data_IF_345593384804
#
_entry.id   IF_345593384804
#
_cell.length_a   1.000
_cell.length_b   1.000
_cell.length_c   1.000
_cell.angle_alpha   90.00
_cell.angle_beta   90.00
_cell.angle_gamma   90.00
#
_symmetry.space_group_name_H-M   'P 1'
#
loop_
_entity.id
_entity.type
_entity.pdbx_description
1 polymer ?
#
# COMPACT_ATOMS: atom_id res chain seq x y z
N UNK A 1 -27.00 -22.64 30.57
CA UNK A 1 -26.60 -21.52 31.69
C UNK A 1 -26.88 -22.21 33.32
N UNK A 2 -25.62 -22.31 33.89
CA UNK A 2 -26.01 -22.63 34.95
C UNK A 2 -24.80 -21.56 35.55
N UNK A 3 -25.22 -20.77 36.64
CA UNK A 3 -24.48 -19.68 37.60
C UNK A 3 -24.10 -20.53 39.12
N UNK A 4 -23.90 -20.12 39.63
CA UNK A 4 -22.22 -19.13 39.28
C UNK A 4 -21.12 -19.17 41.48
N UNK A 5 -20.31 -18.59 40.90
CA UNK A 5 -19.05 -18.16 41.96
C UNK A 5 -18.82 -19.08 43.08
N UNK A 6 -17.44 -18.82 43.91
CA UNK A 6 -16.72 -17.70 44.76
C UNK A 6 -15.51 -18.67 45.08
N UNK A 7 -14.32 -17.13 45.60
CA UNK A 7 -13.52 -17.93 46.19
C UNK A 7 -12.29 -18.26 45.89
N UNK A 8 -10.98 -17.30 46.17
CA UNK A 8 -9.36 -17.72 46.07
C UNK A 8 -9.02 -18.58 47.89
N UNK A 9 -8.22 -18.89 47.50
CA UNK A 9 -7.15 -19.38 48.61
C UNK A 9 -6.09 -20.36 48.48
N UNK A 10 -5.03 -19.81 48.12
CA UNK A 10 -3.60 -20.62 48.12
C UNK A 10 -3.18 -20.75 50.16
N UNK A 11 -1.69 -20.99 50.28
CA UNK A 11 -1.23 -22.12 50.12
C UNK A 11 -0.56 -22.90 51.30
N UNK A 12 0.34 -23.74 50.88
CA UNK A 12 0.83 -24.38 51.82
C UNK A 12 1.82 -25.45 51.53
N UNK A 13 3.23 -25.17 51.64
CA UNK A 13 4.32 -25.80 52.47
C UNK A 13 4.35 -27.43 52.74
N UNK A 14 5.33 -28.09 53.10
CA UNK A 14 6.67 -28.15 52.90
C UNK A 14 7.28 -29.70 53.05
N UNK A 15 8.27 -30.21 52.98
CA UNK A 15 9.37 -30.82 53.21
C UNK A 15 10.21 -31.74 52.60
N UNK A 16 11.53 -31.47 52.84
CA UNK A 16 12.34 -31.81 51.93
C UNK A 16 13.19 -33.60 52.15
N UNK A 17 14.20 -34.55 51.56
CA UNK A 17 15.79 -33.46 50.94
C UNK A 17 16.54 -33.88 49.87
N UNK A 18 17.33 -33.20 49.49
CA UNK A 18 18.64 -32.95 48.77
C UNK A 18 19.24 -34.13 47.76
N UNK A 19 20.14 -33.33 46.99
CA UNK A 19 20.65 -33.90 45.74
C UNK A 19 22.27 -34.19 46.12
N UNK A 20 23.14 -35.56 45.52
CA UNK A 20 24.11 -35.04 45.75
C UNK A 20 25.43 -33.86 44.60
N UNK A 21 25.94 -33.11 45.53
CA UNK A 21 27.30 -32.60 45.06
C UNK A 21 28.54 -33.26 45.21
N UNK A 22 29.06 -33.05 44.19
CA UNK A 22 30.79 -33.59 44.40
C UNK A 22 30.93 -32.43 43.27
N UNK A 23 32.09 -31.37 43.72
CA UNK A 23 32.39 -30.56 43.01
C UNK A 23 34.01 -31.33 42.63
N UNK A 24 35.23 -30.69 41.75
CA UNK A 24 35.24 -29.27 40.97
C UNK A 24 36.87 -29.39 39.99
N UNK A 25 36.96 -28.41 39.46
CA UNK A 25 38.15 -28.06 38.73
C UNK A 25 38.69 -29.07 37.18
N UNK A 26 38.73 -27.84 36.14
CA UNK A 26 40.08 -27.97 35.48
C UNK A 26 39.72 -27.75 34.14
N UNK A 27 40.11 -26.62 33.49
CA UNK A 27 40.71 -26.29 32.34
C UNK A 27 39.75 -26.05 31.42
N UNK A 28 40.07 -24.37 30.79
CA UNK A 28 39.57 -24.00 29.31
C UNK A 28 39.70 -24.89 28.08
N UNK A 29 38.85 -24.71 27.46
CA UNK A 29 38.94 -24.97 25.74
C UNK A 29 37.66 -24.46 25.06
N UNK A 30 38.05 -22.93 25.15
CA UNK A 30 37.45 -22.24 23.97
C UNK A 30 35.84 -22.67 23.39
N UNK A 31 35.55 -21.58 23.45
CA UNK A 31 34.16 -20.98 23.31
C UNK A 31 34.30 -20.49 22.01
N UNK A 32 34.37 -21.08 20.82
CA UNK A 32 34.19 -20.49 19.67
C UNK A 32 33.16 -19.92 19.32
N UNK A 33 32.78 -18.65 20.23
CA UNK A 33 31.53 -17.50 19.94
C UNK A 33 32.46 -16.94 18.25
N UNK A 34 31.39 -17.83 17.39
CA UNK A 34 31.10 -17.40 16.03
C UNK A 34 30.78 -15.91 16.12
N UNK A 35 32.24 -14.72 16.16
CA UNK A 35 31.59 -13.49 15.81
C UNK A 35 30.39 -13.57 14.57
N UNK A 36 29.62 -12.79 14.63
CA UNK A 36 28.82 -12.32 14.00
C UNK A 36 29.69 -11.77 12.77
N UNK A 37 29.84 -12.24 11.61
CA UNK A 37 30.79 -11.67 10.36
C UNK A 37 29.96 -10.29 10.44
N UNK A 38 30.65 -8.68 10.87
CA UNK A 38 30.48 -7.60 10.26
C UNK A 38 30.82 -7.66 8.94
N UNK A 39 29.41 -7.68 8.14
CA UNK A 39 29.64 -7.33 6.82
C UNK A 39 29.79 -5.79 6.53
N UNK A 40 31.20 -5.10 7.28
CA UNK A 40 31.18 -3.58 6.90
C UNK A 40 31.27 -3.58 5.49
N UNK A 41 30.31 -3.77 4.43
CA UNK A 41 30.42 -3.14 3.53
C UNK A 41 29.45 -2.83 3.29
N UNK A 42 29.68 -1.55 2.91
CA UNK A 42 28.96 -0.06 2.42
C UNK A 42 27.62 -0.63 1.79
N UNK A 43 26.60 -1.24 2.04
CA UNK A 43 25.51 -1.34 1.04
C UNK A 43 24.68 -0.14 0.62
N UNK A 44 24.90 0.51 -0.22
CA UNK A 44 24.13 1.83 -1.03
C UNK A 44 23.20 0.71 -1.32
N UNK A 45 21.62 1.41 -0.46
CA UNK A 45 20.27 0.81 -0.88
C UNK A 45 19.68 1.40 -1.71
N UNK A 46 20.67 2.53 -2.34
CA UNK A 46 20.29 3.20 -3.39
C UNK A 46 21.63 3.34 -4.84
N UNK A 47 21.08 3.22 -6.11
CA UNK A 47 20.02 3.43 -6.61
C UNK A 47 18.89 1.92 -6.51
N UNK A 48 17.88 1.90 -6.69
CA UNK A 48 16.77 0.30 -6.70
C UNK A 48 17.39 -0.22 -8.11
N UNK A 49 17.10 -1.52 -7.64
CA UNK A 49 17.93 -2.55 -9.31
C UNK A 49 16.78 -2.02 -10.38
N UNK A 50 16.81 -2.39 -11.50
CA UNK A 50 16.02 -2.20 -12.15
C UNK A 50 15.06 -3.73 -12.13
N UNK A 51 14.55 -4.76 -11.39
CA UNK A 51 13.86 -5.59 -11.24
C UNK A 51 12.88 -5.27 -9.91
N UNK A 52 13.97 -4.76 -9.58
CA UNK A 52 13.15 -3.65 -8.15
C UNK A 52 12.18 -2.88 -8.78
N UNK A 53 12.10 -1.84 -9.41
CA UNK A 53 11.78 -0.93 -10.14
C UNK A 53 10.44 -1.48 -11.19
N UNK A 54 10.63 -2.94 -11.93
CA UNK A 54 9.42 -3.11 -12.62
C UNK A 54 8.85 -4.06 -11.56
N UNK A 55 8.95 -4.31 -10.52
CA UNK A 55 7.87 -4.65 -9.58
C UNK A 55 7.34 -3.51 -8.62
N UNK A 56 7.63 -2.66 -8.68
CA UNK A 56 7.15 -1.00 -8.25
C UNK A 56 6.11 -0.66 -9.36
N UNK A 57 6.54 -1.19 -10.53
CA UNK A 57 5.59 -0.17 -11.59
C UNK A 57 4.61 -1.56 -11.38
N UNK A 58 4.45 -2.82 -12.12
CA UNK A 58 3.84 -4.09 -11.80
C UNK A 58 2.71 -3.85 -10.71
N UNK A 59 2.68 -3.48 -9.57
CA UNK A 59 2.03 -3.39 -7.77
C UNK A 59 1.46 -1.62 -8.18
N UNK A 60 1.97 -0.72 -8.70
CA UNK A 60 1.01 0.55 -9.19
C UNK A 60 0.31 -0.16 -10.33
N UNK A 61 0.09 -0.81 -11.08
CA UNK A 61 -0.78 -1.23 -11.95
C UNK A 61 -1.98 -1.80 -11.47
N UNK A 62 -1.72 -3.06 -10.54
CA UNK A 62 -2.41 -3.65 -9.81
C UNK A 62 -3.11 -2.71 -8.81
N UNK A 63 -2.74 -1.89 -8.42
CA UNK A 63 -3.24 -0.42 -7.26
C UNK A 63 -4.36 -0.07 -8.03
N UNK A 64 -4.40 0.68 -9.42
CA UNK A 64 -4.65 1.48 -10.25
C UNK A 64 -6.18 0.52 -11.11
N UNK A 65 -5.78 -0.47 -11.21
CA UNK A 65 -6.66 -1.71 -12.14
C UNK A 65 -7.35 -2.22 -11.47
N UNK A 66 -7.18 -2.50 -10.01
CA UNK A 66 -7.57 -3.28 -9.42
C UNK A 66 -8.97 -2.92 -8.15
N UNK A 67 -9.97 -3.06 -8.64
CA UNK A 67 -10.75 -2.69 -7.10
C UNK A 67 -9.86 -2.52 -5.74
N UNK A 68 -10.28 -1.59 -5.34
CA UNK A 68 -8.78 -0.96 -4.17
C UNK A 68 -9.63 -0.01 -3.15
N UNK A 69 -9.22 0.52 -2.36
CA UNK A 69 -9.71 1.64 -1.30
C UNK A 69 -10.01 2.85 -2.53
N UNK A 70 -8.71 2.92 -3.33
CA UNK A 70 -8.70 3.75 -4.40
C UNK A 70 -9.66 3.79 -5.20
N UNK A 71 -10.14 3.27 -5.54
CA UNK A 71 -11.28 2.76 -6.91
C UNK A 71 -12.48 3.46 -6.50
N UNK A 72 -12.51 2.94 -4.89
CA UNK A 72 -14.00 3.85 -4.14
C UNK A 72 -14.01 4.87 -4.17
N UNK A 73 -12.96 5.62 -4.16
CA UNK A 73 -13.21 7.18 -4.34
C UNK A 73 -12.84 8.08 -5.47
N UNK A 74 -12.57 7.58 -6.30
CA UNK A 74 -11.71 8.23 -8.09
C UNK A 74 -12.45 6.92 -8.65
N UNK A 75 -12.93 6.18 -9.04
CA UNK A 75 -13.09 4.98 -9.89
C UNK A 75 -11.63 4.02 -10.24
N UNK A 76 -12.37 2.88 -11.36
CA UNK A 76 -11.09 1.98 -11.81
C UNK A 76 -10.40 2.75 -12.74
N UNK A 77 -9.14 2.41 -13.04
CA UNK A 77 -8.06 2.43 -14.36
C UNK A 77 -8.27 1.83 -15.19
N UNK A 78 -8.82 1.36 -16.15
CA UNK A 78 -8.09 0.52 -17.49
C UNK A 78 -6.62 -0.13 -17.58
N UNK A 79 -6.23 -1.43 -17.82
CA UNK A 79 -5.17 -1.62 -17.27
C UNK A 79 -4.25 -1.01 -18.09
N UNK A 80 -4.35 -0.63 -19.80
CA UNK A 80 -3.42 -0.08 -20.40
C UNK A 80 -3.29 1.05 -19.99
N UNK A 81 -3.97 2.02 -19.83
CA UNK A 81 -3.78 3.52 -18.98
C UNK A 81 -3.33 3.04 -17.42
N UNK A 82 -3.50 2.15 -16.76
CA UNK A 82 -2.72 2.02 -15.58
C UNK A 82 -1.72 1.24 -16.07
N UNK A 83 -1.19 0.91 -17.24
CA UNK A 83 0.77 0.53 -17.31
C UNK A 83 1.35 1.43 -17.47
N UNK A 84 0.85 2.67 -18.27
CA UNK A 84 1.26 3.98 -18.90
C UNK A 84 1.46 5.07 -17.91
N UNK A 85 0.58 5.33 -16.72
CA UNK A 85 0.36 5.92 -15.24
C UNK A 85 1.41 5.59 -14.31
N UNK A 86 1.77 4.36 -14.05
CA UNK A 86 2.44 3.30 -13.17
C UNK A 86 4.28 3.41 -13.93
N UNK A 87 4.24 3.82 -14.98
CA UNK A 87 5.87 3.48 -15.12
C UNK A 87 5.86 5.26 -15.16
N UNK A 88 4.83 6.50 -15.69
CA UNK A 88 5.21 7.28 -15.71
C UNK A 88 5.53 8.01 -13.56
N UNK A 89 4.59 7.33 -13.05
CA UNK A 89 4.90 7.87 -11.81
C UNK A 89 6.03 7.23 -11.31
N UNK A 90 6.32 5.94 -11.65
CA UNK A 90 7.64 5.47 -11.37
C UNK A 90 8.93 6.27 -11.87
N UNK A 91 8.69 6.77 -13.40
CA UNK A 91 10.17 7.13 -13.51
C UNK A 91 10.26 8.69 -12.93
N UNK A 92 9.31 9.16 -12.88
CA UNK A 92 9.23 10.54 -12.22
C UNK A 92 9.82 10.31 -10.72
N UNK A 93 9.41 9.76 -9.67
CA UNK A 93 9.80 9.47 -8.47
C UNK A 93 11.26 8.94 -8.40
N UNK A 94 11.74 8.10 -9.45
CA UNK A 94 12.90 7.53 -9.41
C UNK A 94 14.00 8.80 -9.86
N UNK A 95 13.55 9.59 -10.93
CA UNK A 95 14.54 10.92 -11.78
C UNK A 95 14.13 12.08 -10.21
N UNK A 96 13.10 11.99 -9.46
CA UNK A 96 13.02 13.46 -8.58
C UNK A 96 14.24 13.11 -7.01
N UNK A 97 14.15 11.56 -7.23
CA UNK A 97 14.72 11.36 -5.73
C UNK A 97 16.13 10.61 -6.45
N UNK A 98 16.92 9.87 -7.40
CA UNK A 98 18.31 10.25 -7.96
C UNK A 98 19.06 11.87 -8.12
N UNK A 99 17.69 12.53 -8.53
CA UNK A 99 18.35 14.35 -8.36
C UNK A 99 18.80 14.93 -7.35
N UNK A 100 18.20 14.04 -6.42
CA UNK A 100 18.90 14.38 -4.59
C UNK A 100 20.08 13.28 -4.12
N UNK A 101 20.25 12.30 -4.32
CA UNK A 101 20.74 11.32 -3.82
C UNK A 101 22.30 11.67 -4.00
N UNK A 102 23.13 11.44 -3.00
CA UNK A 102 24.11 11.83 -2.88
C UNK A 102 25.57 10.38 -2.92
N UNK A 103 26.51 10.72 -3.56
CA UNK A 103 27.49 9.26 -3.73
C UNK A 103 27.78 8.10 -2.61
N UNK A 104 28.11 9.47 -1.21
CA UNK A 104 28.29 8.95 0.01
C UNK A 104 27.15 8.83 0.70
N UNK A 105 25.74 8.66 0.58
CA UNK A 105 25.17 8.32 1.52
C UNK A 105 24.35 6.89 1.68
N UNK A 106 24.06 6.14 2.00
CA UNK A 106 23.72 4.98 2.46
C UNK A 106 22.34 4.52 1.63
N UNK A 107 21.73 6.08 1.45
CA UNK A 107 20.13 6.26 0.23
C UNK A 107 19.09 5.72 0.54
N UNK A 108 18.82 5.54 2.32
CA UNK A 108 17.97 5.13 2.95
C UNK A 108 17.01 6.43 2.96
N UNK A 109 17.37 7.95 2.91
CA UNK A 109 16.10 9.30 3.06
C UNK A 109 16.24 9.49 1.72
N UNK A 110 16.99 9.09 0.37
CA UNK A 110 16.62 8.48 -0.89
C UNK A 110 15.31 7.67 -1.13
N UNK A 111 15.34 7.13 -0.63
CA UNK A 111 14.52 5.40 -0.93
C UNK A 111 13.38 5.91 -0.33
N UNK A 112 13.20 6.43 1.25
CA UNK A 112 12.01 7.25 1.36
C UNK A 112 11.80 8.45 0.69
N UNK A 113 12.13 9.21 0.32
CA UNK A 113 12.05 10.59 -0.76
C UNK A 113 10.56 9.65 -2.16
N UNK A 114 12.09 8.32 -2.91
CA UNK A 114 11.14 7.46 -3.59
C UNK A 114 9.59 6.80 -3.05
N UNK A 115 9.90 6.20 -2.26
CA UNK A 115 8.49 5.75 -1.24
C UNK A 115 7.15 7.16 -1.58
N UNK A 116 7.75 8.00 -1.00
CA UNK A 116 6.61 9.56 -0.78
C UNK A 116 6.04 9.55 -1.97
N UNK A 117 6.96 10.02 -2.83
CA UNK A 117 6.76 10.51 -4.24
C UNK A 117 6.28 9.56 -5.06
N UNK A 118 5.99 8.03 -5.35
CA UNK A 118 5.00 7.37 -5.64
C UNK A 118 4.18 7.42 -5.50
N UNK A 119 3.87 7.37 -3.71
CA UNK A 119 2.39 7.45 -2.95
C UNK A 119 1.64 8.64 -3.76
N UNK A 120 2.54 9.53 -3.49
CA UNK A 120 1.98 11.08 -4.19
C UNK A 120 1.17 11.16 -5.04
N UNK A 121 2.33 10.79 -6.32
CA UNK A 121 1.86 10.80 -7.37
C UNK A 121 0.51 9.81 -8.04
N UNK A 122 0.93 8.89 -7.53
CA UNK A 122 -0.56 7.73 -7.32
C UNK A 122 -1.81 8.57 -6.94
N UNK A 123 -2.12 9.37 -6.08
CA UNK A 123 -2.72 9.83 -5.46
C UNK A 123 -3.22 11.22 -6.34
N UNK A 124 -2.09 11.95 -7.04
CA UNK A 124 -2.32 12.72 -7.49
C UNK A 124 -2.93 12.20 -9.56
N UNK A 125 -2.04 11.03 -9.53
CA UNK A 125 -2.82 10.62 -10.93
C UNK A 125 -4.73 10.47 -10.98
N UNK A 126 -4.97 9.76 -9.73
CA UNK A 126 -6.18 8.98 -9.71
C UNK A 126 -7.30 10.25 -9.37
N UNK A 127 -7.05 11.38 -9.00
CA UNK A 127 -7.41 12.29 -8.81
C UNK A 127 -7.85 13.76 -9.62
N UNK A 128 -6.69 13.55 -10.56
CA UNK A 128 -6.91 14.17 -11.77
C UNK A 128 -7.87 13.03 -12.30
N UNK A 129 -8.44 12.13 -12.94
CA UNK A 129 -8.70 11.42 -14.01
C UNK A 129 -10.33 11.36 -13.34
N UNK A 130 -10.12 11.13 -12.40
CA UNK A 130 -11.49 11.46 -11.53
C UNK A 130 -12.51 12.77 -11.77
N UNK A 131 -11.65 13.92 -11.59
CA UNK A 131 -12.04 15.41 -12.10
C UNK A 131 -12.34 15.37 -13.47
N UNK A 132 -11.69 15.02 -14.50
CA UNK A 132 -11.71 14.95 -16.12
C UNK A 132 -12.89 13.63 -16.02
N UNK A 133 -12.95 13.06 -15.94
CA UNK A 133 -14.50 12.11 -15.92
C UNK A 133 -15.76 12.72 -15.33
N UNK A 134 -15.49 13.09 -14.30
CA UNK A 134 -16.37 14.17 -13.39
C UNK A 134 -17.32 15.45 -14.76
N UNK A 135 -16.34 15.69 -15.30
CA UNK A 135 -16.71 16.83 -16.37
C UNK A 135 -16.98 16.22 -17.60
N UNK A 136 -16.67 14.54 -17.87
CA UNK A 136 -17.13 14.24 -19.45
C UNK A 136 -18.97 14.12 -19.51
N UNK A 137 -19.32 14.08 -17.87
CA UNK A 137 -20.86 13.35 -17.65
C UNK A 137 -21.81 14.41 -18.50
N UNK A 138 -21.62 15.68 -18.11
CA UNK A 138 -22.43 16.94 -18.53
C UNK A 138 -22.47 17.16 -19.96
N UNK A 139 -22.41 16.13 -20.84
CA UNK A 139 -22.11 16.72 -22.21
C UNK A 139 -23.01 15.44 -23.09
N UNK A 140 -23.81 14.82 -22.74
CA UNK A 140 -25.19 14.07 -23.88
C UNK A 140 -26.05 13.07 -22.97
N UNK A 141 -27.05 13.45 -23.30
CA UNK A 141 -28.03 13.71 -24.66
C UNK A 141 -29.30 14.43 -24.69
N UNK A 142 -29.88 15.42 -25.28
CA UNK A 142 -31.49 15.98 -25.59
C UNK A 142 -32.16 14.58 -24.98
N UNK A 143 -33.35 15.06 -24.84
CA UNK A 143 -34.78 14.24 -24.98
C UNK A 143 -35.00 14.23 -26.42
N UNK A 144 -35.20 13.22 -27.44
CA UNK A 144 -35.86 12.91 -28.39
C UNK A 144 -36.72 12.18 -28.26
N UNK A 145 -37.96 13.31 -27.46
CA UNK A 145 -39.53 13.54 -27.54
C UNK A 145 -39.62 13.64 -28.97
N UNK A 146 -40.14 12.17 -29.58
CA UNK A 146 -40.94 11.99 -30.73
C UNK A 146 -42.34 11.70 -30.74
N UNK A 147 -42.94 12.76 -30.86
CA UNK A 147 -44.45 12.78 -30.97
C UNK A 147 -44.29 14.51 -31.74
N UNK A 148 -44.71 13.62 -33.14
CA UNK A 148 -45.22 14.53 -34.22
C UNK A 148 -46.76 15.25 -33.54
N UNK A 149 -46.83 16.57 -34.00
CA UNK A 149 -47.86 17.27 -34.37
C UNK A 149 -49.09 16.53 -35.04
N UNK A 150 -50.49 16.68 -34.56
CA UNK A 150 -51.52 17.28 -35.48
C UNK A 150 -52.61 18.30 -34.54
N UNK A 151 -52.31 19.29 -35.95
CA UNK A 151 -53.38 20.46 -35.36
C UNK A 151 -54.97 19.53 -35.81
N UNK A 152 -56.15 20.12 -35.10
CA UNK A 152 -57.14 20.10 -35.53
C UNK A 152 -58.44 20.87 -34.46
N UNK A 153 -58.60 22.40 -33.94
CA UNK A 153 -60.00 21.93 -33.24
C UNK A 153 -61.75 22.00 -34.01
N UNK A 154 -62.66 21.77 -33.31
CA UNK A 154 -63.08 22.22 -31.83
C UNK A 154 -64.41 21.66 -31.58
N UNK A 155 -65.79 21.79 -30.63
CA UNK A 155 -66.88 21.28 -30.33
C UNK A 155 -67.34 20.45 -29.32
N UNK A 156 -67.99 20.18 -28.74
CA UNK A 156 -69.53 21.09 -28.69
C UNK A 156 -69.77 20.89 -26.74
N UNK A 157 -70.21 21.47 -26.34
CA UNK A 157 -71.10 21.44 -25.28
C UNK A 157 -72.40 20.47 -25.07
N UNK A 158 -72.99 20.02 -24.17
CA UNK A 158 -74.26 19.18 -23.71
C UNK A 158 -73.58 18.73 -22.01
N UNK A 159 -74.88 19.31 -21.42
CA UNK A 159 -75.58 19.26 -20.23
C UNK A 159 -75.00 18.59 -19.12
#
# INVERSE_FOLDING_TARGET
>A
MSDPQIAAGTPTEHDSPTPPTDSQVGDQAKESTKSPKSFNTSFSIWPPSQRTRDAVIKRLIETLSNPSVLSKRYGTVPQEEAAEAARLIEEEAYSFAAGKASADDDGIEILQLYSREISKRTLETVKARAASDSTAENGSSPPVVSTTTNEETPSVEES
#
